data_IF_575127427022
#
_entry.id   IF_575127427022
#
_cell.length_a   1.000
_cell.length_b   1.000
_cell.length_c   1.000
_cell.angle_alpha   90.00
_cell.angle_beta   90.00
_cell.angle_gamma   90.00
#
_symmetry.space_group_name_H-M   'P 1'
#
loop_
_entity.id
_entity.type
_entity.pdbx_description
1 polymer ?
#
# COMPACT_ATOMS: atom_id res chain seq x y z
N UNK A 1 -34.48 -37.79 -48.98
CA UNK A 1 -33.61 -36.81 -49.14
C UNK A 1 -34.28 -35.10 -48.67
N UNK A 2 -34.32 -34.89 -47.48
CA UNK A 2 -35.17 -34.00 -46.41
C UNK A 2 -34.57 -33.45 -45.19
N UNK A 3 -34.55 -32.53 -45.23
CA UNK A 3 -32.88 -31.77 -44.52
C UNK A 3 -33.45 -31.39 -42.80
N UNK A 4 -32.83 -32.43 -42.00
CA UNK A 4 -33.13 -32.09 -40.47
C UNK A 4 -32.55 -30.84 -39.96
N UNK A 5 -33.31 -29.55 -39.71
CA UNK A 5 -32.44 -28.37 -39.38
C UNK A 5 -32.25 -28.35 -38.08
N UNK A 6 -30.98 -28.47 -37.73
CA UNK A 6 -30.45 -28.64 -35.78
C UNK A 6 -29.99 -27.12 -35.34
N UNK A 7 -31.43 -26.38 -35.30
CA UNK A 7 -31.00 -25.19 -34.34
C UNK A 7 -30.01 -25.12 -32.81
N UNK A 8 -28.89 -24.76 -33.42
CA UNK A 8 -28.24 -25.02 -32.03
C UNK A 8 -28.04 -23.39 -31.74
N UNK A 9 -28.69 -23.57 -30.26
CA UNK A 9 -29.34 -21.96 -29.46
C UNK A 9 -28.45 -22.41 -28.02
N UNK A 10 -26.86 -21.36 -28.70
CA UNK A 10 -25.62 -21.18 -27.24
C UNK A 10 -26.39 -19.97 -26.25
N UNK A 11 -27.04 -20.46 -25.37
CA UNK A 11 -26.87 -19.52 -24.32
C UNK A 11 -25.36 -19.25 -23.62
N UNK A 12 -25.38 -18.44 -24.02
CA UNK A 12 -23.75 -18.03 -23.17
C UNK A 12 -24.16 -17.41 -21.72
N UNK A 13 -23.96 -18.13 -20.58
CA UNK A 13 -24.26 -17.64 -19.84
C UNK A 13 -22.66 -16.73 -19.41
N UNK A 14 -22.81 -15.19 -19.07
CA UNK A 14 -22.23 -14.41 -18.64
C UNK A 14 -22.03 -14.24 -16.78
N UNK A 15 -21.30 -14.91 -16.71
CA UNK A 15 -20.79 -14.90 -15.45
C UNK A 15 -20.14 -13.16 -14.83
N UNK A 16 -20.68 -12.64 -14.29
CA UNK A 16 -20.68 -11.58 -13.60
C UNK A 16 -19.59 -12.03 -12.09
N UNK A 17 -18.57 -11.51 -12.23
CA UNK A 17 -17.58 -11.82 -11.79
C UNK A 17 -18.08 -10.43 -10.55
N UNK A 18 -18.28 -10.50 -9.47
CA UNK A 18 -18.90 -9.31 -8.58
C UNK A 18 -16.92 -9.07 -8.26
N UNK A 19 -16.41 -7.85 -8.48
CA UNK A 19 -15.33 -7.48 -8.58
C UNK A 19 -15.54 -6.94 -7.01
N UNK A 20 -15.50 -7.41 -5.64
CA UNK A 20 -15.65 -7.10 -4.53
C UNK A 20 -14.42 -5.64 -4.21
N UNK A 21 -15.27 -4.62 -4.25
CA UNK A 21 -14.69 -3.21 -4.01
C UNK A 21 -14.08 -3.58 -2.64
N UNK A 22 -12.62 -3.26 -2.54
CA UNK A 22 -11.84 -2.81 -1.36
C UNK A 22 -12.42 -1.59 -0.37
N UNK A 23 -12.90 -2.41 0.83
CA UNK A 23 -13.23 -1.61 1.94
C UNK A 23 -12.23 -0.12 1.93
N UNK A 24 -13.04 0.87 2.30
CA UNK A 24 -11.96 2.13 2.69
C UNK A 24 -11.46 1.53 3.78
N UNK A 25 -10.00 1.99 4.04
CA UNK A 25 -9.08 1.62 4.84
C UNK A 25 -9.58 2.95 6.10
N UNK A 26 -9.83 2.04 7.31
CA UNK A 26 -10.40 2.89 8.40
C UNK A 26 -8.80 3.71 8.40
N UNK A 27 -9.21 5.03 8.87
CA UNK A 27 -8.39 5.90 8.65
C UNK A 27 -8.21 6.09 10.64
N UNK A 28 -6.92 6.00 10.94
CA UNK A 28 -6.47 5.41 12.30
C UNK A 28 -6.33 6.50 13.01
N UNK A 29 -6.45 6.94 13.85
CA UNK A 29 -6.36 8.32 15.11
C UNK A 29 -5.39 8.25 15.85
N UNK A 30 -4.51 7.19 15.56
CA UNK A 30 -3.49 6.82 16.16
C UNK A 30 -1.69 6.29 14.78
N UNK A 31 -0.92 6.71 15.35
CA UNK A 31 0.05 6.52 14.61
C UNK A 31 0.22 4.78 15.40
N UNK A 32 1.14 4.14 14.08
CA UNK A 32 1.14 2.86 14.10
C UNK A 32 2.54 2.62 15.29
N UNK A 33 2.31 1.74 16.30
CA UNK A 33 3.45 1.74 16.78
C UNK A 33 4.24 0.83 16.21
N UNK A 34 5.52 1.36 16.24
CA UNK A 34 6.68 0.03 15.82
C UNK A 34 6.94 -0.82 16.36
N UNK A 35 7.01 -2.28 15.61
CA UNK A 35 6.85 -3.35 16.20
C UNK A 35 8.30 -4.04 16.24
N UNK A 36 8.88 -4.77 17.46
CA UNK A 36 9.94 -5.15 17.61
C UNK A 36 10.67 -5.83 16.15
N UNK A 37 10.12 -6.62 15.63
CA UNK A 37 10.32 -7.80 14.41
C UNK A 37 10.16 -7.11 13.61
N UNK A 38 9.98 -5.62 13.09
CA UNK A 38 9.89 -5.36 12.01
C UNK A 38 11.46 -4.75 11.23
N UNK A 39 11.60 -5.08 9.97
CA UNK A 39 13.37 -4.82 9.36
C UNK A 39 13.07 -3.19 8.73
N UNK A 40 14.01 -2.58 9.45
CA UNK A 40 14.16 -0.65 8.99
C UNK A 40 15.53 -1.45 7.42
N UNK A 41 14.46 -0.56 6.86
CA UNK A 41 15.19 0.28 5.72
C UNK A 41 15.91 1.15 5.85
N UNK A 42 17.14 1.89 5.85
CA UNK A 42 17.58 2.98 5.35
C UNK A 42 17.59 3.42 3.63
N UNK A 43 16.93 4.52 3.88
CA UNK A 43 16.73 5.01 1.73
C UNK A 43 18.03 6.09 1.91
N UNK A 44 17.51 7.13 2.72
CA UNK A 44 18.98 7.85 2.58
C UNK A 44 19.52 8.09 3.85
N UNK A 45 20.78 8.94 3.97
CA UNK A 45 21.82 9.08 4.82
C UNK A 45 22.37 10.44 4.22
N UNK A 46 22.71 11.15 5.80
CA UNK A 46 23.19 12.64 5.49
C UNK A 46 25.54 12.08 5.54
N UNK A 47 25.69 13.15 4.81
CA UNK A 47 27.53 12.77 4.64
C UNK A 47 27.81 13.14 6.12
N UNK A 48 26.99 13.12 6.98
CA UNK A 48 27.79 13.12 8.57
C UNK A 48 27.27 11.75 9.08
N UNK A 49 26.62 10.35 8.20
CA UNK A 49 26.36 9.11 8.31
C UNK A 49 24.92 9.12 9.13
N UNK A 50 24.51 10.39 9.38
CA UNK A 50 23.05 9.94 10.31
C UNK A 50 21.96 9.59 8.65
N UNK A 51 21.24 9.13 9.59
CA UNK A 51 20.14 8.51 8.38
C UNK A 51 18.67 9.99 8.05
N UNK A 52 18.94 9.75 6.87
CA UNK A 52 18.19 10.90 6.39
C UNK A 52 16.23 10.50 6.21
N UNK A 53 16.27 9.31 5.86
CA UNK A 53 15.20 8.65 5.73
C UNK A 53 15.40 7.30 6.43
N UNK A 54 14.43 6.40 7.55
CA UNK A 54 14.49 5.35 7.22
C UNK A 54 12.45 4.64 7.55
N UNK A 55 12.89 3.92 6.24
CA UNK A 55 11.41 2.93 6.35
C UNK A 55 11.40 1.32 6.86
N UNK A 56 10.28 1.10 7.78
CA UNK A 56 10.38 -0.07 8.85
C UNK A 56 9.09 -0.83 7.74
N UNK A 57 9.67 -1.96 7.57
CA UNK A 57 8.76 -3.29 6.89
C UNK A 57 8.65 -4.11 7.67
N UNK A 58 7.31 -4.50 7.65
CA UNK A 58 6.62 -6.24 8.40
C UNK A 58 5.31 -6.59 8.23
N UNK A 59 4.93 -7.33 8.36
CA UNK A 59 4.10 -8.34 7.66
C UNK A 59 2.81 -7.22 7.64
N UNK A 60 1.83 -7.81 6.58
CA UNK A 60 0.22 -7.27 6.32
C UNK A 60 -0.89 -8.40 7.22
N UNK A 61 -1.52 -8.51 6.62
CA UNK A 61 -2.44 -9.28 7.38
C UNK A 61 -2.66 -11.11 6.46
N UNK A 62 -1.93 -10.72 5.37
CA UNK A 62 -1.72 -12.31 4.85
C UNK A 62 -0.03 -12.91 4.97
N UNK A 63 0.89 -12.18 6.06
CA UNK A 63 2.11 -12.23 6.44
C UNK A 63 2.98 -11.87 5.45
N UNK A 64 2.68 -10.99 4.02
CA UNK A 64 3.62 -10.41 3.14
C UNK A 64 4.25 -9.27 3.80
N UNK A 65 5.58 -8.92 3.67
CA UNK A 65 6.64 -8.14 4.25
C UNK A 65 6.17 -7.13 3.24
N UNK A 66 5.65 -5.80 3.89
CA UNK A 66 5.52 -4.69 3.70
C UNK A 66 5.67 -3.32 4.01
N UNK A 67 5.57 -2.36 3.37
CA UNK A 67 6.04 -0.96 4.07
C UNK A 67 5.36 -0.44 5.02
N UNK A 68 5.10 -0.12 6.62
CA UNK A 68 4.34 0.29 7.56
C UNK A 68 4.32 1.73 7.98
N UNK A 69 5.66 2.28 7.92
CA UNK A 69 6.04 3.28 8.48
C UNK A 69 7.46 3.71 7.85
N UNK A 70 7.16 5.71 7.93
CA UNK A 70 8.45 6.44 7.29
C UNK A 70 8.75 7.10 8.55
N UNK A 71 10.05 7.24 8.64
CA UNK A 71 10.56 8.10 9.92
C UNK A 71 11.46 9.30 8.94
N UNK A 72 11.57 10.64 8.80
CA UNK A 72 12.60 11.47 8.27
C UNK A 72 13.09 12.13 9.66
N UNK A 73 14.54 12.57 9.65
CA UNK A 73 15.46 13.04 10.59
C UNK A 73 15.83 14.35 9.77
N UNK A 74 16.61 14.90 10.72
CA UNK A 74 17.40 16.09 10.55
C UNK A 74 18.73 15.89 10.29
N UNK A 75 19.46 16.28 10.12
CA UNK A 75 21.18 16.11 10.24
C UNK A 75 21.88 15.50 11.31
N UNK A 76 20.91 16.32 12.53
CA UNK A 76 21.38 16.25 13.62
C UNK A 76 20.91 14.87 14.66
N UNK A 77 19.63 13.99 13.72
CA UNK A 77 19.77 12.71 13.11
C UNK A 77 18.23 12.58 14.44
N UNK A 78 17.58 14.12 14.83
CA UNK A 78 16.22 14.13 15.55
C UNK A 78 15.30 14.03 14.74
N UNK A 79 14.38 13.15 14.76
CA UNK A 79 13.05 12.82 13.64
C UNK A 79 12.64 14.25 13.43
N UNK A 80 11.47 14.54 12.57
CA UNK A 80 10.65 15.39 12.27
C UNK A 80 9.68 15.01 11.33
N UNK A 81 9.91 14.08 10.76
CA UNK A 81 8.31 13.27 10.06
C UNK A 81 7.74 12.37 10.49
N UNK A 82 7.19 11.79 10.97
CA UNK A 82 7.23 10.02 11.13
C UNK A 82 5.27 10.18 10.42
N UNK A 83 5.41 8.73 9.95
CA UNK A 83 4.15 8.93 9.20
C UNK A 83 3.62 7.19 8.79
N UNK A 84 2.42 6.53 9.44
CA UNK A 84 2.40 5.46 8.78
C UNK A 84 2.14 5.01 7.31
N UNK A 85 2.51 4.10 6.46
CA UNK A 85 2.26 3.69 4.78
C UNK A 85 1.70 2.79 4.53
N UNK A 86 0.14 2.80 3.50
CA UNK A 86 -0.10 2.15 2.84
C UNK A 86 0.55 1.91 1.69
N UNK A 87 0.04 0.81 0.72
CA UNK A 87 0.19 0.30 -0.42
C UNK A 87 -0.70 0.48 -1.27
N UNK A 88 -0.83 1.15 -2.12
CA UNK A 88 -1.91 1.64 -3.31
C UNK A 88 -1.98 0.69 -4.64
N UNK A 89 -2.79 0.70 -5.62
CA UNK A 89 -2.88 0.86 -6.67
C UNK A 89 -2.52 1.81 -7.88
N UNK A 90 -1.77 1.40 -8.38
CA UNK A 90 -1.73 2.50 -9.68
C UNK A 90 -2.91 2.72 -10.67
N UNK A 91 -3.12 4.22 -10.78
CA UNK A 91 -4.30 4.79 -10.83
C UNK A 91 -5.03 5.16 -9.98
N UNK A 92 -4.94 4.67 -9.03
CA UNK A 92 -5.92 5.34 -7.80
C UNK A 92 -5.70 6.64 -7.11
N UNK A 93 -6.54 7.74 -6.40
CA UNK A 93 -6.67 8.56 -6.05
C UNK A 93 -5.31 9.02 -5.35
N UNK A 94 -5.17 8.37 -4.77
CA UNK A 94 -3.89 8.43 -3.83
C UNK A 94 -2.27 8.30 -5.04
N UNK A 95 -2.17 7.18 -5.89
CA UNK A 95 -0.92 7.10 -6.49
C UNK A 95 -0.86 8.34 -7.63
N UNK A 96 -1.81 8.90 -8.01
CA UNK A 96 -2.20 9.79 -8.92
C UNK A 96 -1.46 11.28 -8.27
N UNK A 97 -2.27 11.48 -6.68
CA UNK A 97 -1.66 12.38 -5.67
C UNK A 97 -0.02 12.36 -5.32
N UNK A 98 0.39 11.50 -5.00
CA UNK A 98 1.78 10.86 -4.80
C UNK A 98 2.88 10.25 -5.83
N UNK A 99 2.64 10.11 -6.99
CA UNK A 99 2.61 9.28 -7.91
C UNK A 99 4.00 8.17 -7.70
N UNK A 100 3.30 7.49 -6.51
CA UNK A 100 3.62 6.15 -6.17
C UNK A 100 2.67 5.26 -5.48
N UNK A 101 3.45 3.89 -5.63
CA UNK A 101 2.54 2.90 -4.91
C UNK A 101 2.62 2.92 -3.56
N UNK A 102 3.39 3.63 -2.71
CA UNK A 102 3.70 3.10 -1.27
C UNK A 102 3.47 5.06 -1.08
N UNK A 103 2.06 5.11 -0.25
CA UNK A 103 1.74 6.55 0.20
C UNK A 103 2.11 6.71 2.00
N UNK A 104 1.63 8.16 2.07
CA UNK A 104 1.09 8.53 3.53
C UNK A 104 -0.45 7.87 3.89
N UNK A 105 -0.42 7.52 5.13
CA UNK A 105 -1.77 7.07 5.40
C UNK A 105 -2.16 7.20 7.34
N UNK A 106 -3.27 7.96 7.40
CA UNK A 106 -3.34 8.36 8.61
C UNK A 106 -2.76 9.27 9.15
N UNK A 107 -2.10 9.21 10.53
CA UNK A 107 -1.56 10.38 10.50
C UNK A 107 -0.23 10.81 10.31
N UNK A 108 0.66 11.68 10.33
CA UNK A 108 2.04 12.09 10.56
C UNK A 108 2.04 13.14 11.23
N UNK A 109 2.85 13.13 12.46
CA UNK A 109 3.29 13.79 13.01
C UNK A 109 4.75 14.68 12.71
N UNK A 110 4.75 16.27 12.24
CA UNK A 110 5.90 16.87 11.68
C UNK A 110 6.35 18.05 12.86
#
# INVERSE_FOLDING_TARGET
>A
MKKIAFALLVSTVVLFAETKAPEPAKLSKHLQVRAPEWRAEMLASYPNGNPQEIVFHGPDMDGKEMPQKRIRFFDNGRPYDEVDLSVVEEGSEAYELHKSTIVPHGLSVQ
#
